data_IF_094889139490
#
_entry.id   IF_094889139490
#
_cell.length_a   1.000
_cell.length_b   1.000
_cell.length_c   1.000
_cell.angle_alpha   90.00
_cell.angle_beta   90.00
_cell.angle_gamma   90.00
#
_symmetry.space_group_name_H-M   'P 1'
#
loop_
_entity.id
_entity.type
_entity.pdbx_description
1 polymer ?
#
# COMPACT_ATOMS: atom_id res chain seq x y z
N UNK A 1 3.09 9.24 -6.56
CA UNK A 1 2.64 10.07 -5.33
C UNK A 1 3.33 11.31 -4.94
N UNK A 2 3.89 12.13 -6.00
CA UNK A 2 4.40 13.18 -5.39
C UNK A 2 3.26 14.40 -4.98
N UNK A 3 2.85 15.01 -4.73
CA UNK A 3 1.73 15.80 -4.28
C UNK A 3 1.36 15.19 -2.72
N UNK A 4 1.09 14.06 -2.67
CA UNK A 4 0.39 13.62 -1.01
C UNK A 4 1.62 12.57 -0.36
N UNK A 5 2.80 13.42 -0.41
CA UNK A 5 3.87 12.19 0.14
C UNK A 5 3.55 12.48 1.67
N UNK A 6 2.88 13.45 2.30
CA UNK A 6 2.73 13.52 3.74
C UNK A 6 1.93 12.22 4.36
N UNK A 7 0.71 11.83 2.66
CA UNK A 7 0.20 11.02 3.14
C UNK A 7 0.54 9.47 2.87
N UNK A 8 1.54 9.67 2.10
CA UNK A 8 2.59 8.29 1.82
C UNK A 8 2.88 8.22 3.32
N UNK A 9 3.99 9.28 3.67
CA UNK A 9 4.72 8.79 4.95
C UNK A 9 3.48 8.26 5.99
N UNK A 10 2.77 8.77 6.77
CA UNK A 10 1.53 8.34 7.35
C UNK A 10 0.89 6.99 7.26
N UNK A 11 0.77 6.65 5.80
CA UNK A 11 0.08 5.32 5.44
C UNK A 11 1.22 3.87 6.04
N UNK A 12 2.37 4.45 5.27
CA UNK A 12 3.06 3.66 5.37
C UNK A 12 3.92 3.18 6.98
N UNK A 13 3.59 4.41 7.85
CA UNK A 13 3.84 4.29 9.34
C UNK A 13 2.86 3.51 9.58
N UNK A 14 1.87 3.42 9.31
CA UNK A 14 0.55 2.54 10.11
C UNK A 14 0.70 1.17 9.79
N UNK A 15 0.78 1.08 8.79
CA UNK A 15 1.56 -0.47 8.09
C UNK A 15 2.33 -1.17 8.64
N UNK A 16 3.40 -0.45 8.98
CA UNK A 16 4.59 -0.92 9.58
C UNK A 16 3.93 -1.63 10.98
N UNK A 17 3.50 -0.41 12.01
CA UNK A 17 2.80 -0.63 13.13
C UNK A 17 1.85 -1.77 13.16
N UNK A 18 0.80 -1.90 11.80
CA UNK A 18 -0.13 -2.53 12.01
C UNK A 18 0.14 -4.16 11.77
N UNK A 19 1.53 -4.57 10.52
CA UNK A 19 1.62 -5.35 9.98
C UNK A 19 2.76 -6.03 11.49
N UNK A 20 3.70 -5.39 11.95
CA UNK A 20 4.60 -5.43 13.69
C UNK A 20 3.51 -6.35 14.34
N UNK A 21 2.77 -5.28 14.70
CA UNK A 21 1.58 -5.75 16.01
C UNK A 21 0.92 -7.41 15.07
N UNK A 22 0.80 -7.54 13.84
CA UNK A 22 -0.12 -8.90 13.56
C UNK A 22 0.88 -9.80 13.85
N UNK A 23 2.07 -9.55 13.16
CA UNK A 23 3.17 -10.47 13.11
C UNK A 23 3.73 -11.16 14.77
N UNK A 24 3.58 -10.00 15.51
CA UNK A 24 3.83 -10.47 17.04
C UNK A 24 2.88 -11.27 17.51
N UNK A 25 1.45 -11.23 17.14
CA UNK A 25 0.36 -12.37 17.57
C UNK A 25 0.10 -13.50 16.66
N UNK A 26 1.02 -13.78 15.68
CA UNK A 26 1.25 -14.86 14.76
C UNK A 26 2.12 -15.85 14.99
N UNK A 27 1.68 -16.98 14.35
CA UNK A 27 3.25 -18.18 14.64
C UNK A 27 3.66 -17.87 13.25
N UNK A 28 4.73 -18.43 13.59
CA UNK A 28 6.13 -18.47 12.76
C UNK A 28 5.41 -18.76 11.05
N UNK A 29 5.13 -19.76 11.38
CA UNK A 29 4.22 -20.15 9.91
C UNK A 29 3.17 -19.47 9.38
N UNK A 30 2.46 -18.47 9.39
CA UNK A 30 1.26 -17.54 9.12
C UNK A 30 1.92 -16.78 8.49
N UNK A 31 0.63 -16.76 7.21
CA UNK A 31 0.77 -16.09 6.31
C UNK A 31 0.04 -14.71 6.27
N UNK A 32 0.72 -13.12 6.14
CA UNK A 32 0.00 -12.20 6.27
C UNK A 32 -0.55 -11.69 4.56
N UNK A 33 -1.98 -11.26 4.46
CA UNK A 33 -2.51 -11.20 3.08
C UNK A 33 -2.77 -9.46 3.09
N UNK A 34 -1.77 -8.61 2.41
CA UNK A 34 -1.99 -7.51 2.13
C UNK A 34 -2.47 -7.58 0.41
N UNK A 35 -3.76 -7.04 0.33
CA UNK A 35 -4.44 -6.61 -1.01
C UNK A 35 -4.27 -4.92 -0.89
N UNK A 36 -3.94 -4.68 -2.18
CA UNK A 36 -3.88 -2.88 -2.48
C UNK A 36 -5.33 -2.54 -3.11
N UNK A 37 -6.18 -2.60 -2.43
CA UNK A 37 -7.36 -1.79 -3.12
C UNK A 37 -7.18 -0.48 -3.84
N UNK A 38 -7.31 -0.40 -4.72
CA UNK A 38 -7.69 0.89 -5.60
C UNK A 38 -9.20 1.05 -6.45
N UNK A 39 -9.86 2.53 -5.96
CA UNK A 39 -11.17 2.48 -6.20
C UNK A 39 -11.33 1.73 -7.80
N UNK A 40 -12.33 1.40 -8.28
CA UNK A 40 -13.32 1.27 -9.34
C UNK A 40 -12.90 2.24 -10.20
N UNK A 41 -13.25 2.20 -11.90
CA UNK A 41 -12.83 3.47 -12.73
C UNK A 41 -14.27 4.43 -12.38
N UNK A 42 -15.20 4.39 -11.77
CA UNK A 42 -16.15 5.90 -11.34
C UNK A 42 -15.63 6.41 -10.15
N UNK A 43 -14.33 5.81 -9.71
CA UNK A 43 -13.74 6.88 -8.19
C UNK A 43 -12.28 7.15 -9.20
N UNK A 44 -11.83 7.12 -10.28
CA UNK A 44 -10.95 7.53 -11.33
C UNK A 44 -10.61 9.23 -10.55
N UNK A 45 -9.41 9.60 -10.71
CA UNK A 45 -9.13 10.97 -11.05
C UNK A 45 -9.33 10.88 -12.54
N UNK A 46 -9.74 11.76 -13.15
CA UNK A 46 -10.10 11.94 -14.66
C UNK A 46 -9.82 13.59 -14.87
N UNK A 47 -9.30 13.29 -16.18
CA UNK A 47 -9.34 14.85 -16.70
C UNK A 47 -10.52 15.50 -17.20
N UNK A 48 -10.21 16.65 -18.28
CA UNK A 48 -11.04 17.05 -19.04
C UNK A 48 -12.02 15.70 -19.79
N UNK A 49 -11.02 15.61 -20.40
CA UNK A 49 -11.41 14.35 -21.44
C UNK A 49 -12.39 13.00 -20.55
N UNK A 50 -12.46 13.01 -19.21
CA UNK A 50 -12.36 11.58 -18.84
C UNK A 50 -11.69 10.38 -19.01
N UNK A 51 -10.57 10.97 -19.33
CA UNK A 51 -9.26 9.45 -19.58
C UNK A 51 -8.77 9.60 -17.86
N UNK A 52 -8.36 8.44 -17.73
CA UNK A 52 -8.15 8.75 -16.41
C UNK A 52 -6.36 8.56 -15.98
N UNK A 53 -5.73 9.42 -15.01
CA UNK A 53 -4.44 10.29 -15.05
C UNK A 53 -3.87 9.36 -13.75
N UNK A 54 -4.40 8.29 -13.81
CA UNK A 54 -3.42 6.82 -12.90
C UNK A 54 -3.34 5.67 -13.45
N UNK A 55 -2.20 5.15 -13.61
CA UNK A 55 -1.66 3.55 -13.66
C UNK A 55 -2.15 3.36 -12.48
N UNK A 56 -3.51 2.58 -12.45
CA UNK A 56 -3.39 1.97 -10.89
C UNK A 56 -2.74 0.86 -11.04
N UNK A 57 -2.11 0.11 -11.97
CA UNK A 57 -1.58 -1.39 -12.08
C UNK A 57 0.03 -1.15 -11.26
N UNK A 58 0.46 0.11 -11.95
CA UNK A 58 2.25 0.70 -11.64
C UNK A 58 1.96 1.33 -10.26
N UNK A 59 0.61 1.63 -9.88
CA UNK A 59 0.83 2.07 -8.21
C UNK A 59 0.27 1.21 -7.12
N UNK A 60 -0.08 0.07 -7.69
CA UNK A 60 -0.62 -1.50 -7.13
C UNK A 60 0.95 -1.95 -7.09
N UNK A 61 1.63 -2.15 -8.03
CA UNK A 61 2.86 -2.62 -8.04
C UNK A 61 3.95 -1.65 -6.78
N UNK A 62 3.98 -0.26 -6.99
CA UNK A 62 4.94 0.21 -5.83
C UNK A 62 4.31 0.09 -5.20
N UNK A 63 2.82 -0.04 -4.47
CA UNK A 63 2.23 -0.18 -3.03
C UNK A 63 3.12 -1.43 -2.41
N UNK A 64 2.83 -2.48 -3.29
CA UNK A 64 3.01 -3.68 -3.30
C UNK A 64 4.88 -4.10 -2.49
N UNK A 65 5.35 -2.76 -3.43
CA UNK A 65 7.05 -2.68 -2.87
C UNK A 65 7.24 -2.36 -1.55
N UNK A 66 6.36 -1.35 -1.11
CA UNK A 66 6.68 -0.71 0.33
C UNK A 66 6.32 -1.78 1.13
N UNK A 67 5.11 -2.59 0.43
CA UNK A 67 5.01 -3.91 1.89
C UNK A 67 6.13 -4.53 2.31
N UNK A 68 6.25 -5.27 1.02
CA UNK A 68 7.77 -6.00 0.98
C UNK A 68 9.07 -5.42 1.69
N UNK A 69 9.22 -4.10 1.18
CA UNK A 69 10.26 -3.57 2.42
C UNK A 69 10.00 -3.31 3.83
N UNK A 70 8.80 -3.05 4.35
CA UNK A 70 8.08 -2.79 5.48
C UNK A 70 8.26 -4.45 5.96
N UNK A 71 8.12 -5.72 5.65
CA UNK A 71 7.83 -6.95 6.28
C UNK A 71 9.36 -7.31 6.17
N UNK A 72 9.93 -7.61 5.22
CA UNK A 72 11.65 -7.50 5.04
C UNK A 72 12.15 -6.84 6.54
N UNK A 73 11.76 -5.32 6.90
CA UNK A 73 12.35 -4.47 8.21
C UNK A 73 11.65 -4.75 9.44
N UNK A 74 10.94 -5.90 9.45
CA UNK A 74 10.08 -6.12 10.89
C UNK A 74 11.20 -7.81 11.15
N UNK A 75 11.76 -7.99 10.47
CA UNK A 75 12.97 -9.43 10.92
C UNK A 75 13.15 -8.79 12.23
N UNK A 76 14.10 -9.89 12.99
CA UNK A 76 14.40 -9.42 14.24
C UNK A 76 15.89 -9.54 13.61
#
# INVERSE_FOLDING_TARGET
FSQHQDWVAQFRAWWREGIGLWRRRNGPDATLIFLCELGPPPYAMTDAGQEELSDRWAEALTIRGWIEEIWASLDP
#
